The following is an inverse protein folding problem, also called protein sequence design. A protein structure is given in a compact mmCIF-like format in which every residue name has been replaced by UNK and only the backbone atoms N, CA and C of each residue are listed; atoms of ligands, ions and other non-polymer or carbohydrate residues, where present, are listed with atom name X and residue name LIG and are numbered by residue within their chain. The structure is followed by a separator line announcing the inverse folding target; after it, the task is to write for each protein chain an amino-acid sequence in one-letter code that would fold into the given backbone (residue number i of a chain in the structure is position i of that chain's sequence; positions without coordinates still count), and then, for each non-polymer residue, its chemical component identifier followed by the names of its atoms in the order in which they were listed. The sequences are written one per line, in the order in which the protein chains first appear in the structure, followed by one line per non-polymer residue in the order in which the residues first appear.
data_IF_762924458663
#
_entry.id   IF_762924458663
#
_cell.length_a   1.000
_cell.length_b   1.000
_cell.length_c   1.000
_cell.angle_alpha   90.00
_cell.angle_beta   90.00
_cell.angle_gamma   90.00
#
_symmetry.space_group_name_H-M   'P 1'
#
loop_
_entity.id
_entity.type
_entity.pdbx_description
1 polymer ?
#
# COMPACT_ATOMS: atom_id res chain seq x y z
N UNK A 1 -10.91 -1.36 10.60
CA UNK A 1 -10.28 -1.00 9.03
C UNK A 1 -9.38 -1.93 9.11
N UNK A 2 -8.82 -2.74 7.76
CA UNK A 2 -7.80 -3.79 7.91
C UNK A 2 -6.64 -3.34 7.12
N UNK A 3 -5.59 -3.60 7.64
CA UNK A 3 -4.27 -2.70 7.89
C UNK A 3 -3.26 -4.21 7.43
N UNK A 4 -3.42 -4.58 6.12
CA UNK A 4 -2.46 -5.53 5.50
C UNK A 4 -1.46 -4.46 4.92
N UNK A 5 -0.42 -4.20 5.73
CA UNK A 5 1.02 -3.32 5.03
C UNK A 5 2.04 -3.74 3.65
N UNK A 6 1.74 -4.27 2.83
CA UNK A 6 2.79 -4.53 2.03
C UNK A 6 3.75 -3.22 1.45
N UNK A 7 4.70 -3.02 1.54
CA UNK A 7 5.94 -2.71 1.17
C UNK A 7 6.33 -3.01 -0.02
N UNK A 8 6.49 -2.14 -1.22
CA UNK A 8 7.16 -2.24 -2.16
C UNK A 8 8.83 -2.22 -2.45
N UNK A 9 9.91 -3.11 -2.39
CA UNK A 9 11.24 -2.99 -2.24
C UNK A 9 11.58 -1.63 -2.80
N UNK A 10 11.23 -1.53 -4.06
CA UNK A 10 11.89 -0.12 -4.32
C UNK A 10 10.50 0.71 -4.80
N UNK A 11 9.67 1.86 -3.58
CA UNK A 11 8.98 2.71 -3.89
C UNK A 11 8.65 3.62 -5.06
N UNK A 12 9.50 3.79 -5.37
CA UNK A 12 9.99 4.37 -6.97
C UNK A 12 9.27 3.68 -7.85
N UNK A 13 9.83 2.68 -7.96
CA UNK A 13 9.61 1.96 -9.34
C UNK A 13 8.73 1.10 -9.35
N UNK A 14 8.53 0.40 -8.35
CA UNK A 14 7.50 -0.91 -7.77
C UNK A 14 6.29 -0.25 -7.91
N UNK A 15 5.97 0.73 -7.40
CA UNK A 15 4.51 1.17 -7.52
C UNK A 15 4.46 2.70 -8.25
N UNK A 16 3.35 2.52 -8.93
CA UNK A 16 2.29 3.65 -9.95
C UNK A 16 1.09 3.47 -10.03
N UNK A 17 0.46 4.75 -9.66
CA UNK A 17 -0.86 4.96 -9.60
C UNK A 17 -1.64 5.66 -10.98
N UNK A 18 -2.10 4.72 -11.28
CA UNK A 18 -2.95 4.87 -13.14
C UNK A 18 -4.36 5.74 -13.00
N UNK A 19 -4.50 5.87 -11.63
CA UNK A 19 -5.77 6.30 -11.11
C UNK A 19 -6.47 6.76 -10.08
N UNK A 20 -6.93 7.85 -9.33
CA UNK A 20 -6.96 9.26 -10.13
C UNK A 20 -5.25 9.61 -10.20
N UNK A 21 -4.88 10.59 -11.07
CA UNK A 21 -3.66 11.35 -11.19
C UNK A 21 -3.35 12.41 -10.49
N UNK A 22 -4.37 12.38 -9.93
CA UNK A 22 -4.19 13.45 -8.53
C UNK A 22 -4.99 12.27 -6.80
N UNK A 23 -4.45 11.80 -6.51
CA UNK A 23 -4.55 11.11 -5.12
C UNK A 23 -5.13 11.46 -4.14
N UNK A 24 -4.65 13.38 -3.88
CA UNK A 24 -5.43 14.14 -3.06
C UNK A 24 -6.82 14.55 -3.06
N UNK A 25 -7.14 14.44 -4.90
CA UNK A 25 -8.26 15.03 -5.53
C UNK A 25 -9.32 13.98 -5.52
N UNK A 26 -9.00 12.84 -6.45
CA UNK A 26 -9.65 11.58 -6.95
C UNK A 26 -9.49 10.81 -5.47
N UNK A 27 -9.38 10.42 -4.46
CA UNK A 27 -9.56 9.57 -3.34
C UNK A 27 -9.63 10.67 -2.04
N UNK A 28 -10.08 9.77 -1.04
CA UNK A 28 -10.13 10.41 0.14
C UNK A 28 -9.26 9.63 0.94
N UNK A 29 -8.89 10.44 1.99
CA UNK A 29 -8.56 10.09 2.70
C UNK A 29 -7.82 10.45 4.20
N UNK A 30 -7.47 9.30 4.93
CA UNK A 30 -7.55 9.77 6.61
C UNK A 30 -6.44 9.82 7.32
N UNK A 31 -6.14 10.81 8.12
CA UNK A 31 -4.79 10.76 8.56
C UNK A 31 -4.74 10.70 10.56
N UNK A 32 -3.55 10.62 10.80
CA UNK A 32 -3.38 10.01 12.36
C UNK A 32 -1.86 11.03 12.72
N UNK A 33 -2.21 11.41 14.05
CA UNK A 33 -1.04 12.02 15.09
C UNK A 33 -0.40 13.12 14.01
N UNK A 34 0.89 13.09 13.63
CA UNK A 34 1.38 14.59 13.23
C UNK A 34 1.10 15.01 11.91
N UNK A 35 0.12 13.95 11.07
CA UNK A 35 -0.36 13.96 9.80
C UNK A 35 0.41 13.69 8.96
N UNK A 36 1.67 13.06 8.94
CA UNK A 36 2.74 12.77 8.57
C UNK A 36 2.18 11.47 7.04
N UNK A 37 1.43 10.61 7.27
CA UNK A 37 1.04 9.82 6.34
C UNK A 37 -0.29 10.16 6.11
N UNK A 38 -0.39 9.56 4.71
CA UNK A 38 -2.05 9.85 4.19
C UNK A 38 -2.66 8.35 4.01
N UNK A 39 -3.12 7.83 4.62
CA UNK A 39 -4.30 6.42 4.31
C UNK A 39 -5.60 6.51 3.41
N UNK A 40 -4.63 6.80 1.71
CA UNK A 40 -5.96 6.51 0.54
C UNK A 40 -6.75 5.91 0.77
N UNK A 41 -7.99 5.96 0.19
CA UNK A 41 -9.05 5.36 -0.17
C UNK A 41 -10.09 5.44 -0.71
N UNK A 42 -10.69 4.43 -1.61
CA UNK A 42 -12.03 4.99 -2.55
C UNK A 42 -13.31 5.42 -2.08
N UNK A 43 -13.46 6.58 -2.37
CA UNK A 43 -14.97 7.56 -1.40
C UNK A 43 -15.94 6.38 -1.80
N UNK A 44 -16.19 5.88 -2.89
CA UNK A 44 -17.10 4.24 -3.24
C UNK A 44 -17.32 3.75 -2.40
N UNK A 45 -16.52 3.02 -2.50
CA UNK A 45 -16.38 1.43 -2.18
C UNK A 45 -16.05 1.50 -0.74
N UNK A 46 -15.13 2.38 0.20
CA UNK A 46 -14.25 2.38 1.21
C UNK A 46 -13.32 1.50 1.38
N UNK A 47 -12.87 1.01 0.18
CA UNK A 47 -11.74 0.11 -0.11
C UNK A 47 -10.47 1.31 0.34
N UNK A 48 -9.30 0.77 1.23
CA UNK A 48 -8.21 0.96 1.56
C UNK A 48 -7.29 0.74 0.39
N UNK A 49 -6.79 1.57 -0.32
CA UNK A 49 -5.36 1.31 -1.41
C UNK A 49 -4.10 1.13 -1.31
N UNK A 50 -3.80 2.66 -0.40
CA UNK A 50 -2.46 2.34 -0.26
C UNK A 50 -1.97 3.73 0.89
N UNK A 51 -1.12 3.72 1.57
CA UNK A 51 -0.59 4.67 2.68
C UNK A 51 0.74 5.53 1.82
N UNK A 52 0.49 6.79 1.59
CA UNK A 52 2.02 7.37 1.23
C UNK A 52 1.97 8.44 2.42
N UNK A 53 3.50 8.92 2.66
CA UNK A 53 3.65 9.94 3.15
C UNK A 53 5.11 10.69 2.49
N UNK A 54 5.29 11.97 1.85
CA UNK A 54 6.48 11.95 1.07
C UNK A 54 5.66 13.19 -0.22
N UNK A 55 6.20 13.69 -1.75
CA UNK A 55 5.71 14.35 -2.33
C UNK A 55 5.46 13.17 -3.60
N UNK A 56 4.58 13.25 -4.60
CA UNK A 56 4.11 12.64 -5.72
C UNK A 56 4.55 13.42 -6.38
N UNK A 57 4.58 12.65 -7.64
CA UNK A 57 4.50 13.52 -9.28
C UNK A 57 4.07 12.67 -10.27
N UNK A 58 3.73 13.68 -11.37
CA UNK A 58 3.08 12.75 -12.49
C UNK A 58 3.96 13.03 -13.62
N UNK A 59 4.03 11.46 -13.94
CA UNK A 59 5.00 11.65 -15.12
C UNK A 59 4.33 10.61 -16.26
N UNK A 60 4.87 10.54 -17.61
CA UNK A 60 4.71 9.78 -18.37
C UNK A 60 5.59 8.37 -18.87
N UNK A 61 4.66 6.85 -18.79
CA UNK A 61 5.28 6.06 -18.46
C UNK A 61 4.73 5.06 -19.74
N UNK A 62 6.09 4.27 -20.52
CA UNK A 62 5.76 3.33 -21.77
C UNK A 62 5.55 2.29 -20.82
N UNK A 63 4.51 1.75 -20.92
CA UNK A 63 3.73 0.41 -20.17
C UNK A 63 3.97 -0.69 -21.30
N UNK A 64 4.00 -0.34 -22.41
CA UNK A 64 4.77 -1.60 -23.58
C UNK A 64 5.85 -2.40 -23.16
N UNK A 65 6.89 -1.71 -21.97
CA UNK A 65 7.84 -2.47 -21.36
C UNK A 65 7.49 -3.31 -19.92
N UNK A 66 6.58 -2.97 -19.16
CA UNK A 66 6.55 -3.36 -18.50
C UNK A 66 5.01 -4.13 -17.88
N UNK A 67 5.45 -5.41 -17.33
CA UNK A 67 3.98 -6.14 -17.56
C UNK A 67 3.36 -5.45 -16.05
N UNK A 68 2.11 -4.83 -16.12
CA UNK A 68 1.45 -4.82 -15.79
C UNK A 68 0.25 -5.50 -15.63
N UNK A 69 -0.55 -6.23 -14.54
CA UNK A 69 -1.29 -7.49 -14.74
C UNK A 69 -2.16 -7.31 -15.38
N UNK A 70 -2.74 -8.14 -15.82
CA UNK A 70 -3.85 -8.59 -16.77
C UNK A 70 -3.67 -8.74 -18.06
N UNK A 71 -2.83 -8.47 -18.94
CA UNK A 71 -2.42 -9.21 -20.25
C UNK A 71 -3.02 -8.47 -20.96
N UNK A 72 -4.00 -7.27 -20.82
CA UNK A 72 -4.67 -6.11 -21.59
C UNK A 72 -3.30 -5.07 -22.16
N UNK A 73 -3.13 -4.92 -23.18
CA UNK A 73 -2.22 -4.04 -24.09
C UNK A 73 -2.97 -2.87 -23.55
N UNK A 74 -2.37 -2.37 -22.55
CA UNK A 74 -2.23 -0.76 -21.85
C UNK A 74 -1.99 -0.20 -23.32
N UNK A 75 -2.19 1.10 -23.48
CA UNK A 75 -1.62 1.95 -24.35
C UNK A 75 -0.20 2.45 -24.18
N UNK A 76 0.85 2.17 -25.04
CA UNK A 76 2.59 2.19 -25.48
C UNK A 76 2.97 3.06 -24.38
N UNK A 77 2.14 4.02 -24.21
CA UNK A 77 2.66 5.35 -23.24
C UNK A 77 1.52 6.06 -22.70
N UNK A 78 1.20 6.30 -21.23
CA UNK A 78 0.18 6.84 -19.81
C UNK A 78 0.67 7.76 -19.11
N UNK A 79 -0.02 8.42 -18.95
CA UNK A 79 0.36 9.13 -17.67
C UNK A 79 0.04 8.78 -16.09
N UNK A 80 0.84 8.47 -15.73
CA UNK A 80 0.47 7.94 -14.09
C UNK A 80 1.44 8.86 -12.96
N UNK A 81 0.50 9.01 -11.68
CA UNK A 81 0.94 9.03 -10.61
C UNK A 81 1.99 8.28 -10.10
N UNK A 82 3.39 8.89 -9.55
CA UNK A 82 4.26 8.29 -8.64
C UNK A 82 4.86 8.69 -7.85
N UNK A 83 5.36 8.19 -6.80
CA UNK A 83 5.92 8.97 -5.58
C UNK A 83 7.45 9.47 -6.21
N UNK A 84 7.84 10.43 -5.89
CA UNK A 84 9.44 11.55 -5.92
C UNK A 84 10.32 11.65 -4.86
N UNK A 85 10.90 10.50 -5.28
CA UNK A 85 12.02 10.04 -4.40
C UNK A 85 13.36 10.40 -4.81
N UNK A 86 13.39 12.35 -4.21
CA UNK A 86 14.16 13.24 -4.48
C UNK A 86 15.51 13.34 -3.25
N UNK A 87 15.64 12.22 -2.06
CA UNK A 87 16.95 12.53 -1.34
C UNK A 87 16.62 11.91 0.05
N UNK A 88 17.22 11.80 0.61
CA UNK A 88 17.01 11.54 2.11
C UNK A 88 16.81 12.65 3.27
N UNK A 89 15.84 13.63 2.39
CA UNK A 89 15.11 14.88 3.49
C UNK A 89 14.04 14.23 4.40
N UNK A 90 14.02 14.31 5.47
CA UNK A 90 12.50 14.13 6.51
C UNK A 90 11.39 14.89 6.03
N UNK A 91 10.41 14.09 5.66
CA UNK A 91 10.44 12.51 6.13
C UNK A 91 10.45 11.97 4.90
N UNK A 92 11.55 10.98 5.15
CA UNK A 92 11.94 9.60 3.85
C UNK A 92 10.71 9.18 3.79
N UNK A 93 10.32 9.12 2.04
CA UNK A 93 9.05 8.56 1.77
C UNK A 93 8.43 7.78 2.23
N UNK A 94 7.03 7.32 2.79
CA UNK A 94 6.65 6.29 2.63
C UNK A 94 5.53 5.65 2.15
N UNK A 95 5.73 4.47 1.43
CA UNK A 95 4.59 3.64 1.03
C UNK A 95 4.55 2.55 1.18
N UNK A 96 3.02 2.19 1.34
CA UNK A 96 2.64 0.84 1.56
C UNK A 96 1.42 0.53 0.99
N UNK A 97 1.30 -0.29 0.07
CA UNK A 97 -0.09 -0.89 -0.33
C UNK A 97 -0.80 -1.69 0.33
N UNK A 98 -2.15 -2.00 0.48
CA UNK A 98 -3.06 -2.76 0.97
C UNK A 98 -3.11 -3.92 0.48
N UNK A 99 -2.10 -5.27 1.10
CA UNK A 99 -2.32 -5.95 0.61
C UNK A 99 -3.79 -6.94 0.11
N UNK A 100 -4.66 -6.69 0.82
CA UNK A 100 -6.31 -7.12 0.49
C UNK A 100 -6.79 -6.29 -0.77
N UNK A 101 -6.49 -5.37 -1.57
CA UNK A 101 -6.43 -4.77 -2.60
C UNK A 101 -5.60 -5.25 -3.81
N UNK A 102 -4.52 -5.87 -3.62
CA UNK A 102 -3.85 -6.82 -4.37
C UNK A 102 -4.48 -7.59 -5.62
N UNK A 103 -5.06 -7.51 -6.60
CA UNK A 103 -5.71 -8.85 -6.76
C UNK A 103 -4.61 -9.74 -7.04
N UNK A 104 -5.94 -10.91 -7.51
CA UNK A 104 -5.49 -12.30 -7.23
C UNK A 104 -4.21 -12.48 -7.74
N UNK A 105 -3.11 -13.64 -7.25
CA UNK A 105 -1.76 -13.83 -8.44
C UNK A 105 -1.40 -15.07 -7.62
N UNK A 106 -0.98 -16.38 -8.24
CA UNK A 106 -0.90 -17.68 -7.92
C UNK A 106 -0.09 -17.50 -6.96
N UNK A 107 1.14 -16.78 -7.16
CA UNK A 107 2.49 -16.66 -6.20
C UNK A 107 1.96 -15.34 -5.19
N UNK A 108 0.99 -15.00 -5.18
CA UNK A 108 0.63 -13.91 -4.25
C UNK A 108 -0.72 -14.62 -3.20
N UNK A 109 -0.90 -15.80 -2.58
CA UNK A 109 -1.74 -16.49 -1.66
C UNK A 109 -1.61 -16.10 -0.28
N UNK A 110 -2.50 -14.76 0.61
CA UNK A 110 -2.50 -14.62 2.07
C UNK A 110 -2.07 -16.16 2.80
N UNK A 111 -2.90 -17.12 2.73
CA UNK A 111 -2.74 -18.53 3.12
C UNK A 111 -1.33 -18.91 3.51
N UNK A 112 -0.90 -18.65 1.93
CA UNK A 112 0.59 -19.04 1.78
C UNK A 112 1.78 -18.97 2.72
N UNK A 113 1.48 -17.32 2.14
CA UNK A 113 2.79 -16.05 2.96
C UNK A 113 2.34 -16.31 4.32
N UNK A 114 1.42 -16.53 5.15
CA UNK A 114 0.86 -16.62 6.44
C UNK A 114 1.80 -18.12 6.76
N UNK A 115 1.75 -19.76 6.32
CA UNK A 115 2.14 -20.73 6.33
C UNK A 115 3.53 -20.63 6.31
N UNK A 116 4.20 -19.87 5.13
CA UNK A 116 5.67 -19.60 5.08
C UNK A 116 6.29 -18.67 6.12
N UNK A 117 5.39 -18.01 7.20
CA UNK A 117 5.70 -16.86 8.09
C UNK A 117 6.51 -15.78 7.09
N UNK A 118 5.79 -15.18 6.11
CA UNK A 118 5.97 -13.88 6.08
C UNK A 118 5.27 -13.04 5.94
N UNK A 119 4.09 -13.00 6.73
CA UNK A 119 3.27 -12.25 7.14
C UNK A 119 3.35 -12.09 8.34
N UNK A 120 3.87 -11.10 9.50
CA UNK A 120 3.75 -10.31 10.57
C UNK A 120 2.63 -9.81 11.38
N UNK A 121 1.93 -10.18 12.07
CA UNK A 121 0.47 -10.19 12.96
C UNK A 121 1.16 -8.99 14.06
N UNK A 122 1.37 -7.26 14.21
CA UNK A 122 1.11 -6.46 15.06
C UNK A 122 -0.20 -6.69 16.32
N UNK A 123 -0.24 -6.49 17.46
CA UNK A 123 -1.04 -6.25 18.65
C UNK A 123 -1.36 -4.60 18.45
N UNK A 124 -2.26 -3.96 17.43
CA UNK A 124 -2.15 -2.90 17.66
C UNK A 124 -4.07 -2.21 17.91
N UNK A 125 -4.54 -3.43 18.71
CA UNK A 125 -5.74 -2.94 18.95
C UNK A 125 -5.69 -3.00 20.73
N UNK A 126 -4.34 -3.86 21.60
CA UNK A 126 -4.60 -3.52 23.02
C UNK A 126 -4.52 -2.17 23.41
N UNK A 127 -5.10 -1.43 24.17
CA UNK A 127 -5.51 -0.33 25.16
C UNK A 127 -3.75 0.46 24.95
N UNK A 128 -3.73 1.26 25.44
CA UNK A 128 -2.68 2.07 25.79
C UNK A 128 -1.93 1.61 27.09
N UNK A 129 -3.13 1.16 28.20
CA UNK A 129 -2.71 0.83 29.24
C UNK A 129 -2.65 -0.67 29.73
N UNK A 130 -2.77 -1.17 28.36
CA UNK A 130 -2.64 -2.45 28.41
C UNK A 130 -0.99 -2.88 27.44
N UNK A 131 -0.63 -4.27 28.00
CA UNK A 131 1.05 -4.33 27.76
C UNK A 131 0.41 -4.89 26.46
N UNK A 132 1.02 -4.52 25.36
CA UNK A 132 1.09 -4.84 23.87
C UNK A 132 2.13 -6.52 23.67
N UNK A 133 1.01 -7.21 23.07
CA UNK A 133 1.38 -8.43 22.76
C UNK A 133 2.66 -8.59 21.81
N UNK A 134 3.47 -9.35 22.19
CA UNK A 134 4.71 -9.48 20.90
C UNK A 134 4.12 -10.23 19.46
N UNK A 135 4.97 -9.41 18.45
CA UNK A 135 4.42 -9.33 17.02
C UNK A 135 4.30 -11.08 17.22
N UNK A 136 3.29 -11.74 16.41
CA UNK A 136 3.22 -13.41 16.17
C UNK A 136 3.11 -13.10 14.24
N UNK A 137 4.08 -14.67 13.85
CA UNK A 137 3.78 -14.93 12.61
C UNK A 137 2.89 -16.33 11.87
N UNK A 138 2.41 -17.02 12.90
CA UNK A 138 1.69 -17.70 13.12
C UNK A 138 -0.07 -17.50 12.52
N UNK A 139 -0.39 -16.54 12.78
CA UNK A 139 -1.84 -16.17 12.73
C UNK A 139 -1.89 -14.79 13.17
N UNK A 140 -2.91 -14.22 13.19
CA UNK A 140 -3.56 -12.93 13.47
C UNK A 140 -4.40 -13.52 15.18
N UNK A 141 -3.53 -11.53 15.42
CA UNK A 141 -4.37 -11.91 16.98
C UNK A 141 -5.86 -11.54 16.69
N UNK A 142 -6.33 -11.76 17.92
CA UNK A 142 -8.11 -11.85 17.86
C UNK A 142 -8.66 -10.31 17.21
N UNK A 143 -9.87 -10.33 16.43
CA UNK A 143 -10.19 -9.72 15.56
C UNK A 143 -9.46 -9.28 14.50
N UNK A 144 -8.18 -9.46 14.17
CA UNK A 144 -7.11 -9.68 12.80
C UNK A 144 -7.93 -10.06 11.73
N UNK A 145 -7.17 -10.18 10.61
CA UNK A 145 -8.06 -10.87 9.29
C UNK A 145 -6.35 -12.17 8.82
N UNK A 146 -6.38 -13.04 8.40
CA UNK A 146 -5.20 -13.71 7.75
C UNK A 146 -5.05 -12.77 6.39
#
# INVERSE_FOLDING_TARGET
MNMFHVNPANPADDFMLLSPLDPDHGLSTYQCYEMRGKYYFCPKCGVRCFTFGGVGETIFVDLGKIEVGDGKQLERKREVWHAKWDGEEEPIPYLSVNGTAIDYREDFDLRVLTEQKRVQYFDDRSEPEEKKKPARWDRPHYGGSY
#
